data_IF_684401183404
#
_entry.id   IF_684401183404
#
_cell.length_a   1.000
_cell.length_b   1.000
_cell.length_c   1.000
_cell.angle_alpha   90.00
_cell.angle_beta   90.00
_cell.angle_gamma   90.00
#
_symmetry.space_group_name_H-M   'P 1'
#
loop_
_entity.id
_entity.type
_entity.pdbx_description
1 polymer ?
#
# COMPACT_ATOMS: atom_id res chain seq x y z
N UNK A 1 -17.48 26.92 -40.27
CA UNK A 1 -18.58 27.68 -38.79
C UNK A 1 -18.55 27.14 -37.87
N UNK A 2 -17.36 27.02 -36.84
CA UNK A 2 -17.36 27.79 -36.03
C UNK A 2 -18.34 27.22 -34.61
N UNK A 3 -17.37 26.50 -33.83
CA UNK A 3 -16.44 27.54 -32.65
C UNK A 3 -17.76 28.31 -31.81
N UNK A 4 -17.84 28.25 -29.88
CA UNK A 4 -17.94 28.98 -29.03
C UNK A 4 -19.45 29.19 -28.61
N UNK A 5 -19.78 28.10 -28.02
CA UNK A 5 -20.62 29.40 -26.71
C UNK A 5 -19.92 28.94 -25.52
N UNK A 6 -18.86 30.03 -24.91
CA UNK A 6 -17.93 30.06 -23.64
C UNK A 6 -18.68 30.45 -22.38
N UNK A 7 -17.86 29.68 -21.29
CA UNK A 7 -17.96 30.45 -20.09
C UNK A 7 -19.31 30.22 -19.43
N UNK A 8 -19.49 30.13 -18.44
CA UNK A 8 -19.58 30.36 -17.35
C UNK A 8 -19.88 29.47 -15.81
N UNK A 9 -18.64 29.12 -15.34
CA UNK A 9 -18.87 28.70 -13.85
C UNK A 9 -17.34 28.68 -13.53
N UNK A 10 -16.09 28.63 -14.18
CA UNK A 10 -15.00 29.17 -13.58
C UNK A 10 -15.07 30.05 -12.45
N UNK A 11 -15.49 30.80 -11.59
CA UNK A 11 -15.23 31.04 -10.14
C UNK A 11 -15.57 30.90 -8.90
N UNK A 12 -15.80 29.78 -8.78
CA UNK A 12 -15.92 28.74 -7.03
C UNK A 12 -15.29 28.18 -6.25
N UNK A 13 -13.97 27.41 -7.25
CA UNK A 13 -13.16 26.39 -6.55
C UNK A 13 -12.17 26.64 -6.63
N UNK A 14 -11.42 27.84 -6.59
CA UNK A 14 -9.88 27.55 -6.45
C UNK A 14 -9.95 27.91 -5.22
N UNK A 15 -10.71 29.00 -3.99
CA UNK A 15 -10.55 29.46 -2.86
C UNK A 15 -10.37 28.29 -1.83
N UNK A 16 -10.80 27.40 -1.71
CA UNK A 16 -10.44 26.12 -0.81
C UNK A 16 -9.54 25.46 -0.99
N UNK A 17 -8.61 24.93 -2.48
CA UNK A 17 -7.59 24.49 -1.92
C UNK A 17 -6.42 25.32 -1.82
N UNK A 18 -6.49 26.54 -1.98
CA UNK A 18 -5.63 27.09 -1.09
C UNK A 18 -5.64 27.37 0.25
N UNK A 19 -6.69 26.67 0.80
CA UNK A 19 -6.66 26.71 2.17
C UNK A 19 -5.91 25.47 2.68
N UNK A 20 -5.83 24.21 2.31
CA UNK A 20 -5.10 23.53 2.68
C UNK A 20 -3.88 23.47 2.57
N UNK A 21 -3.23 23.95 0.86
CA UNK A 21 -1.93 24.37 0.25
C UNK A 21 -1.16 25.35 1.62
N UNK A 22 -2.18 26.35 1.61
CA UNK A 22 -1.38 27.42 2.84
C UNK A 22 -1.59 26.48 4.39
N UNK A 23 -2.07 26.00 4.86
CA UNK A 23 -2.08 25.15 6.19
C UNK A 23 -1.03 24.30 6.16
N UNK A 24 -0.55 23.63 5.33
CA UNK A 24 1.07 22.94 4.48
C UNK A 24 2.05 23.57 4.73
N UNK A 25 1.74 25.10 4.23
CA UNK A 25 2.73 25.79 3.89
C UNK A 25 3.29 27.04 4.59
N UNK A 26 2.03 27.17 5.99
CA UNK A 26 2.11 28.41 6.68
C UNK A 26 2.53 27.63 8.20
N UNK A 27 2.47 26.71 8.54
CA UNK A 27 2.84 26.10 9.96
C UNK A 27 4.50 26.82 9.84
N UNK A 28 4.95 26.96 11.25
CA UNK A 28 6.48 27.65 11.56
C UNK A 28 7.37 27.27 10.97
N UNK A 29 7.97 27.40 9.76
CA UNK A 29 8.80 26.74 9.28
C UNK A 29 10.28 27.02 10.12
N UNK A 30 10.38 25.34 10.67
CA UNK A 30 11.84 25.95 11.20
C UNK A 30 12.92 26.18 10.61
N UNK A 31 13.27 26.98 11.50
CA UNK A 31 14.67 28.07 10.93
C UNK A 31 15.48 27.08 11.03
N UNK A 32 15.46 25.83 11.74
CA UNK A 32 16.47 24.89 11.78
C UNK A 32 16.20 24.15 11.15
N UNK A 33 16.75 23.20 10.73
CA UNK A 33 17.13 21.74 9.42
C UNK A 33 16.67 20.94 10.49
N UNK A 34 15.24 20.38 10.62
CA UNK A 34 15.11 19.40 11.82
C UNK A 34 15.67 18.04 11.23
N UNK A 35 16.34 17.02 11.79
CA UNK A 35 17.26 16.11 11.92
C UNK A 35 16.25 15.42 10.61
N UNK A 36 17.03 15.00 9.56
CA UNK A 36 16.10 13.56 9.05
C UNK A 36 15.02 12.79 9.47
N UNK A 37 13.90 12.29 9.47
CA UNK A 37 12.84 11.95 9.93
C UNK A 37 13.62 10.39 9.59
N UNK A 38 13.58 9.81 11.22
CA UNK A 38 14.64 8.53 11.12
C UNK A 38 13.21 7.01 11.21
N UNK A 39 13.81 6.41 11.01
CA UNK A 39 12.62 4.83 9.95
C UNK A 39 12.07 4.61 11.06
N UNK A 40 12.19 4.66 12.38
CA UNK A 40 12.14 4.32 13.87
C UNK A 40 10.87 4.84 13.69
N UNK A 41 11.09 5.77 14.16
CA UNK A 41 9.58 7.09 14.44
C UNK A 41 8.79 7.30 13.32
N UNK A 42 8.39 6.24 12.38
CA UNK A 42 7.62 6.35 11.44
C UNK A 42 6.23 6.16 12.00
N UNK A 43 6.33 5.35 13.31
CA UNK A 43 4.96 4.64 14.11
C UNK A 43 4.29 5.74 15.01
N UNK A 44 5.16 6.87 14.80
CA UNK A 44 4.43 8.05 15.94
C UNK A 44 4.56 9.07 14.96
N UNK A 45 4.18 9.09 14.13
CA UNK A 45 3.92 10.09 12.72
C UNK A 45 2.35 10.60 12.38
N UNK A 46 1.83 11.55 12.56
CA UNK A 46 1.09 11.30 12.39
C UNK A 46 0.40 11.42 10.81
N UNK A 47 0.86 10.82 10.57
CA UNK A 47 0.15 9.74 8.66
C UNK A 47 0.16 8.51 8.83
N UNK A 48 -0.80 8.36 8.37
CA UNK A 48 -1.22 6.71 8.30
C UNK A 48 -0.53 5.81 7.09
N UNK A 49 0.10 6.88 6.58
CA UNK A 49 0.84 6.00 5.46
C UNK A 49 2.47 5.64 6.00
N UNK A 50 3.33 6.85 6.89
CA UNK A 50 4.06 6.37 7.78
C UNK A 50 4.13 5.29 9.12
N UNK A 51 2.80 5.25 9.61
CA UNK A 51 2.27 4.21 10.29
C UNK A 51 2.33 2.46 9.47
N UNK A 52 1.95 2.82 8.77
CA UNK A 52 1.89 1.20 7.67
C UNK A 52 2.85 1.00 7.21
N UNK A 53 3.64 1.82 7.01
CA UNK A 53 5.17 1.66 6.43
C UNK A 53 6.45 0.93 7.51
N UNK A 54 6.11 1.48 8.80
CA UNK A 54 7.01 1.01 10.22
C UNK A 54 6.48 -0.55 9.92
N UNK A 55 5.55 -1.11 9.50
CA UNK A 55 5.51 -2.47 9.00
C UNK A 55 5.53 -3.21 7.75
N UNK A 56 5.06 -2.16 6.99
CA UNK A 56 5.20 -2.90 5.49
C UNK A 56 6.38 -2.63 4.82
N UNK A 57 6.71 -1.55 4.81
CA UNK A 57 7.90 -0.44 4.06
C UNK A 57 9.32 -1.14 3.83
N UNK A 58 9.75 -2.20 4.55
CA UNK A 58 10.90 -2.95 4.13
C UNK A 58 10.19 -4.33 3.12
N UNK A 59 11.53 -3.96 1.95
CA UNK A 59 11.53 -4.18 0.48
C UNK A 59 11.46 -6.02 0.35
N UNK A 60 11.63 -6.73 1.65
CA UNK A 60 11.21 -8.07 1.78
C UNK A 60 9.99 -8.60 2.75
N UNK A 61 9.42 -8.16 3.34
CA UNK A 61 8.65 -7.76 3.69
C UNK A 61 7.12 -7.81 2.56
N UNK A 62 7.18 -7.12 1.52
CA UNK A 62 6.19 -7.06 0.68
C UNK A 62 6.17 -8.31 -0.69
N UNK A 63 7.30 -8.76 -0.71
CA UNK A 63 7.42 -10.09 -1.66
C UNK A 63 7.09 -11.36 -0.67
N UNK A 64 7.52 -11.06 1.28
CA UNK A 64 7.10 -12.56 1.21
C UNK A 64 5.06 -12.19 1.35
N UNK A 65 4.85 -10.91 1.42
CA UNK A 65 3.47 -10.90 1.43
C UNK A 65 2.56 -11.02 0.32
N UNK A 66 3.68 -10.55 -0.70
CA UNK A 66 2.99 -11.57 -2.55
C UNK A 66 3.01 -12.85 -2.37
N UNK A 67 3.92 -13.57 -2.02
CA UNK A 67 3.90 -15.02 -1.82
C UNK A 67 3.02 -15.87 -0.99
N UNK A 68 2.55 -14.87 0.44
CA UNK A 68 1.54 -14.85 0.97
C UNK A 68 -0.04 -15.11 0.24
N UNK A 69 -0.03 -14.47 -0.98
CA UNK A 69 -1.18 -14.65 -1.60
C UNK A 69 -1.16 -15.35 -2.44
N UNK A 70 0.16 -15.41 -3.30
CA UNK A 70 0.23 -17.15 -4.00
C UNK A 70 -0.60 -18.47 -3.44
N UNK A 71 -0.70 -18.30 -1.89
CA UNK A 71 -0.32 -19.60 -1.19
C UNK A 71 0.54 -19.83 -0.60
N UNK A 72 1.72 -19.54 -0.64
CA UNK A 72 3.06 -19.54 0.32
C UNK A 72 2.83 -19.53 1.65
N UNK A 73 3.56 -20.79 2.33
CA UNK A 73 2.96 -21.01 3.85
C UNK A 73 4.02 -21.16 4.78
N UNK A 74 4.83 -21.52 3.99
CA UNK A 74 5.42 -22.43 4.99
C UNK A 74 7.57 -21.70 4.52
N UNK A 75 7.82 -21.74 5.70
CA UNK A 75 9.18 -20.98 6.23
C UNK A 75 10.03 -21.44 5.01
N UNK A 76 10.11 -22.61 4.67
CA UNK A 76 11.58 -23.08 3.38
C UNK A 76 10.75 -22.88 1.76
N UNK A 77 9.65 -22.52 2.02
CA UNK A 77 9.29 -22.18 0.33
C UNK A 77 9.59 -20.59 0.42
N UNK A 78 9.38 -19.71 1.50
CA UNK A 78 9.78 -18.37 1.45
C UNK A 78 11.10 -18.20 1.14
N UNK A 79 12.14 -18.53 1.78
CA UNK A 79 13.27 -18.81 2.04
C UNK A 79 13.88 -19.29 0.12
N UNK A 80 13.47 -20.28 -0.15
CA UNK A 80 13.26 -21.07 -1.15
C UNK A 80 13.23 -19.93 -2.70
N UNK A 81 11.89 -18.96 -2.39
CA UNK A 81 11.67 -18.25 -3.61
C UNK A 81 12.19 -16.86 -3.52
N UNK A 82 12.85 -16.67 -2.25
CA UNK A 82 12.88 -15.25 -2.35
C UNK A 82 14.96 -14.96 -2.27
N UNK A 83 15.60 -16.69 -2.59
CA UNK A 83 16.80 -16.76 -2.46
C UNK A 83 17.61 -15.65 -0.76
N UNK A 84 16.62 -15.37 -0.36
CA UNK A 84 17.39 -14.70 0.59
C UNK A 84 18.01 -15.06 2.27
N UNK A 85 18.77 -14.67 2.79
CA UNK A 85 18.82 -15.44 4.55
C UNK A 85 18.23 -15.81 5.01
N UNK A 86 18.48 -17.33 5.69
CA UNK A 86 17.32 -17.70 7.06
C UNK A 86 17.07 -16.35 8.04
N UNK A 87 18.02 -15.27 8.16
CA UNK A 87 17.91 -14.23 9.62
C UNK A 87 16.81 -13.59 8.82
N UNK A 88 17.14 -12.74 7.49
CA UNK A 88 15.69 -12.10 7.05
C UNK A 88 14.67 -12.59 7.18
N UNK A 89 14.36 -13.84 6.60
CA UNK A 89 13.00 -14.37 6.34
C UNK A 89 12.29 -14.32 7.96
N UNK A 90 13.13 -14.92 8.48
CA UNK A 90 12.50 -14.91 10.42
C UNK A 90 12.24 -13.77 10.83
N UNK A 91 13.18 -12.78 10.28
CA UNK A 91 12.86 -12.04 11.10
C UNK A 91 11.71 -10.49 10.71
N UNK A 92 11.59 -10.81 9.32
CA UNK A 92 9.85 -10.42 8.43
C UNK A 92 9.19 -10.63 8.88
N UNK A 93 9.08 -12.81 8.93
CA UNK A 93 7.93 -13.38 9.41
C UNK A 93 7.38 -12.89 10.91
N UNK A 94 8.31 -12.72 12.15
CA UNK A 94 8.46 -12.51 13.27
C UNK A 94 7.80 -11.17 13.23
N UNK A 95 8.18 -10.17 12.48
CA UNK A 95 7.11 -8.64 12.53
C UNK A 95 5.99 -8.83 11.79
N UNK A 96 5.47 -9.63 11.09
CA UNK A 96 4.54 -9.93 10.10
C UNK A 96 3.49 -10.45 11.63
N UNK A 97 4.05 -11.58 12.08
CA UNK A 97 3.14 -11.91 12.96
C UNK A 97 3.02 -11.24 14.62
N UNK A 98 4.21 -10.31 14.90
CA UNK A 98 3.89 -9.26 15.53
C UNK A 98 2.99 -8.36 15.67
N UNK A 99 2.82 -8.04 14.64
CA UNK A 99 2.00 -6.79 13.79
C UNK A 99 0.97 -7.25 13.86
N UNK A 100 0.33 -8.70 13.72
CA UNK A 100 -1.27 -9.39 13.55
C UNK A 100 -1.76 -9.41 12.34
N UNK A 101 -0.17 -9.14 11.31
CA UNK A 101 -0.92 -9.28 9.61
C UNK A 101 -0.78 -11.04 9.60
N UNK A 102 0.03 -11.48 10.02
CA UNK A 102 0.26 -13.34 9.81
C UNK A 102 0.05 -14.10 10.92
N UNK A 103 -0.46 -15.02 10.89
CA UNK A 103 -0.63 -15.68 12.23
C UNK A 103 0.37 -17.02 12.27
N UNK A 104 1.11 -17.57 13.26
CA UNK A 104 2.04 -18.90 13.09
C UNK A 104 0.77 -19.90 13.54
N UNK A 105 0.87 -20.97 12.96
CA UNK A 105 -0.18 -22.12 13.11
C UNK A 105 0.87 -23.41 12.75
N UNK A 106 0.74 -24.48 13.89
CA UNK A 106 0.96 -25.75 13.92
C UNK A 106 0.55 -26.31 12.45
N UNK A 107 1.08 -27.18 11.86
CA UNK A 107 0.38 -28.33 10.66
C UNK A 107 0.87 -29.53 10.97
N UNK A 108 1.87 -29.89 11.84
CA UNK A 108 2.41 -30.99 12.17
C UNK A 108 2.95 -31.32 13.06
N UNK A 109 2.81 -32.41 14.00
CA UNK A 109 2.78 -32.11 15.53
C UNK A 109 4.45 -32.98 15.72
N UNK A 110 5.09 -33.75 14.90
CA UNK A 110 5.42 -34.99 15.34
C UNK A 110 6.98 -34.52 13.86
N UNK A 111 8.27 -34.06 13.78
CA UNK A 111 7.96 -32.62 14.81
C UNK A 111 7.19 -31.77 14.57
N UNK A 112 7.26 -30.48 15.67
CA UNK A 112 6.05 -29.61 15.20
C UNK A 112 6.47 -28.73 14.01
N UNK A 113 6.17 -28.89 13.30
CA UNK A 113 6.29 -27.92 12.01
C UNK A 113 5.24 -26.52 11.80
N UNK A 114 5.37 -25.41 11.72
CA UNK A 114 4.57 -24.37 11.82
C UNK A 114 4.34 -24.12 10.09
N UNK A 115 3.12 -23.08 9.95
CA UNK A 115 2.96 -22.51 8.79
C UNK A 115 2.66 -21.16 8.78
N UNK A 116 2.78 -19.86 8.16
CA UNK A 116 2.11 -18.70 8.14
C UNK A 116 1.02 -18.48 6.98
N UNK A 117 0.12 -18.04 8.16
CA UNK A 117 -1.14 -17.86 7.38
C UNK A 117 -1.50 -16.35 7.53
N UNK A 118 -2.31 -15.91 6.79
CA UNK A 118 -2.54 -14.10 6.58
C UNK A 118 -4.29 -14.38 7.41
N UNK A 119 -4.06 -13.24 8.30
CA UNK A 119 -5.22 -12.70 9.10
C UNK A 119 -6.19 -12.05 7.88
N UNK A 120 -7.25 -11.13 8.66
CA UNK A 120 -8.04 -10.62 8.34
C UNK A 120 -7.53 -9.19 7.99
N UNK A 121 -6.85 -8.57 8.65
CA UNK A 121 -5.91 -7.68 8.17
C UNK A 121 -4.36 -7.64 7.74
N UNK A 122 -4.07 -8.79 7.50
CA UNK A 122 -3.30 -9.21 6.46
C UNK A 122 -4.04 -9.37 4.98
N UNK A 123 -5.01 -9.90 5.07
CA UNK A 123 -5.80 -10.05 3.52
C UNK A 123 -6.31 -8.15 3.22
N UNK A 124 -6.46 -7.62 4.20
CA UNK A 124 -6.79 -6.06 4.05
C UNK A 124 -5.52 -5.35 3.12
N UNK A 125 -4.01 -6.01 3.23
CA UNK A 125 -3.34 -5.69 2.56
C UNK A 125 -3.01 -6.00 0.63
N UNK A 126 -4.07 -6.78 0.27
CA UNK A 126 -4.68 -7.27 -0.94
C UNK A 126 -4.14 -6.21 -1.91
N UNK A 127 -5.17 -5.34 -1.65
CA UNK A 127 -5.46 -3.96 -2.83
C UNK A 127 -3.78 -3.18 -2.90
N UNK A 128 -2.98 -2.63 -1.44
CA UNK A 128 -1.86 -2.74 -1.69
C UNK A 128 -0.53 -3.46 -3.01
N UNK A 129 -0.80 -4.79 -2.50
CA UNK A 129 0.05 -6.09 -3.62
C UNK A 129 -0.77 -5.86 -5.11
N UNK A 130 -1.85 -6.04 -5.21
CA UNK A 130 -2.23 -5.49 -6.31
C UNK A 130 -1.81 -4.15 -7.08
N UNK A 131 -2.06 -3.23 -6.79
CA UNK A 131 -1.60 -1.91 -6.84
C UNK A 131 0.40 -1.66 -6.92
N UNK A 132 0.83 -2.49 -6.59
CA UNK A 132 2.18 -2.20 -7.07
C UNK A 132 2.65 -3.22 -7.72
N UNK A 133 1.67 -4.41 -7.51
CA UNK A 133 2.26 -5.17 -8.77
C UNK A 133 1.50 -4.66 -10.46
N UNK A 134 0.28 -3.85 -10.43
CA UNK A 134 -0.17 -3.35 -11.54
C UNK A 134 0.68 -2.39 -12.15
N UNK A 135 1.42 -1.53 -11.37
CA UNK A 135 2.21 -0.61 -11.38
C UNK A 135 4.05 -0.90 -11.69
N UNK A 136 4.14 -2.45 -11.54
CA UNK A 136 5.04 -2.73 -12.23
C UNK A 136 4.97 -3.56 -13.59
N UNK A 137 3.56 -4.02 -13.69
CA UNK A 137 3.29 -4.43 -15.28
C UNK A 137 3.07 -3.29 -16.01
N UNK A 138 2.85 -1.95 -15.85
CA UNK A 138 2.89 -0.96 -16.62
C UNK A 138 4.16 -0.37 -17.45
N UNK A 139 5.50 -0.18 -16.03
CA UNK A 139 6.22 0.67 -16.40
C UNK A 139 7.64 -0.24 -16.49
N UNK A 140 7.66 -1.77 -16.29
CA UNK A 140 8.48 -2.83 -15.57
C UNK A 140 8.60 -4.16 -16.68
N UNK A 141 7.57 -3.76 -17.36
CA UNK A 141 7.22 -5.40 -18.05
C UNK A 141 7.88 -5.26 -19.12
N UNK A 142 8.73 -6.57 -19.73
CA UNK A 142 9.10 -6.60 -20.66
C UNK A 142 8.69 -6.58 -21.75
N UNK A 143 9.06 -6.61 -23.23
CA UNK A 143 8.16 -7.11 -24.25
C UNK A 143 7.15 -8.10 -24.85
N UNK A 144 7.98 -9.50 -23.84
CA UNK A 144 6.57 -10.46 -23.51
C UNK A 144 5.60 -10.02 -22.73
N UNK A 145 5.59 -8.62 -21.83
CA UNK A 145 4.24 -8.58 -21.22
C UNK A 145 4.68 -8.71 -19.81
N UNK A 146 3.34 -8.86 -18.53
CA UNK A 146 3.62 -9.20 -17.03
C UNK A 146 4.02 -10.44 -16.92
N UNK A 147 4.72 -10.70 -15.79
CA UNK A 147 5.23 -12.17 -15.57
C UNK A 147 3.94 -12.77 -14.38
N UNK A 148 2.85 -12.83 -14.53
CA UNK A 148 2.00 -12.64 -13.62
C UNK A 148 0.60 -12.41 -14.03
N UNK A 149 -0.36 -12.79 -14.60
CA UNK A 149 -1.82 -12.79 -15.17
C UNK A 149 -2.66 -12.68 -13.86
N UNK A 150 -3.89 -11.42 -13.40
CA UNK A 150 -4.50 -12.01 -12.52
C UNK A 150 -5.80 -12.00 -13.26
N UNK A 151 -6.59 -13.40 -12.84
CA UNK A 151 -8.16 -13.20 -13.24
C UNK A 151 -8.79 -13.63 -11.71
N UNK A 152 -9.99 -12.90 -12.45
CA UNK A 152 -11.12 -12.84 -11.54
C UNK A 152 -11.64 -14.01 -11.50
N UNK A 153 -12.15 -14.86 -10.72
CA UNK A 153 -12.48 -16.47 -10.40
C UNK A 153 -13.94 -16.33 -10.83
N UNK A 154 -14.97 -15.21 -10.25
CA UNK A 154 -16.31 -15.03 -10.56
C UNK A 154 -16.61 -15.11 -12.14
N UNK A 155 -15.86 -14.31 -13.11
CA UNK A 155 -15.76 -14.22 -14.50
C UNK A 155 -14.87 -15.12 -15.44
N UNK A 156 -14.16 -15.30 -14.74
CA UNK A 156 -12.83 -15.83 -15.36
C UNK A 156 -11.66 -14.84 -16.51
N UNK A 157 -12.38 -13.68 -16.38
CA UNK A 157 -11.34 -12.77 -17.16
C UNK A 157 -10.17 -11.97 -16.57
N UNK A 158 -8.93 -11.90 -17.20
CA UNK A 158 -8.04 -11.15 -16.96
C UNK A 158 -8.66 -9.69 -16.22
N UNK A 159 -7.93 -9.17 -14.93
CA UNK A 159 -8.13 -7.76 -14.76
C UNK A 159 -6.63 -7.25 -14.24
N UNK A 160 -6.78 -5.97 -14.54
CA UNK A 160 -6.12 -4.90 -13.74
C UNK A 160 -7.32 -4.36 -12.39
N UNK A 161 -6.30 -3.83 -11.31
CA UNK A 161 -7.00 -3.22 -9.93
C UNK A 161 -7.25 -1.67 -10.72
N UNK A 162 -8.35 -1.39 -10.10
CA UNK A 162 -9.02 -0.19 -10.53
C UNK A 162 -9.57 0.75 -9.22
N UNK A 163 -9.41 1.51 -8.71
CA UNK A 163 -9.60 2.48 -7.82
C UNK A 163 -10.89 3.30 -8.04
N UNK A 164 -11.99 3.14 -7.61
CA UNK A 164 -13.08 3.62 -7.44
C UNK A 164 -13.72 4.13 -6.17
N UNK A 165 -14.43 5.55 -6.10
CA UNK A 165 -15.01 6.09 -4.93
C UNK A 165 -16.16 5.18 -4.64
N UNK A 166 -16.14 4.84 -3.19
CA UNK A 166 -16.86 4.27 -2.14
C UNK A 166 -18.56 4.40 -2.72
N UNK A 167 -18.65 5.79 -2.85
CA UNK A 167 -20.08 6.27 -2.18
C UNK A 167 -20.50 6.19 -3.99
N UNK A 168 -20.17 6.50 -5.27
CA UNK A 168 -20.60 6.77 -6.38
C UNK A 168 -20.26 5.38 -7.24
N UNK A 169 -19.24 4.67 -6.81
CA UNK A 169 -18.60 3.67 -7.97
C UNK A 169 -17.62 4.20 -9.13
N UNK A 170 -17.53 5.24 -9.27
CA UNK A 170 -16.85 5.78 -10.37
C UNK A 170 -15.25 5.81 -10.45
N UNK A 171 -14.47 5.26 -11.27
CA UNK A 171 -13.08 5.34 -11.32
C UNK A 171 -12.36 6.84 -10.73
N UNK A 172 -11.78 6.80 -9.46
CA UNK A 172 -10.95 7.70 -8.82
C UNK A 172 -9.44 7.60 -9.20
N UNK A 173 -8.93 9.32 -10.38
CA UNK A 173 -7.61 9.42 -10.13
C UNK A 173 -7.14 10.34 -9.13
N UNK A 174 -5.84 10.26 -9.21
CA UNK A 174 -4.89 10.94 -8.51
C UNK A 174 -5.69 12.55 -8.12
N UNK A 175 -6.00 12.95 -9.29
CA UNK A 175 -6.42 14.49 -10.07
C UNK A 175 -8.10 14.83 -9.47
N UNK A 176 -8.46 13.64 -9.23
CA UNK A 176 -9.93 13.66 -8.61
C UNK A 176 -10.06 13.51 -7.22
N UNK A 177 -9.20 13.63 -6.50
CA UNK A 177 -9.18 13.81 -4.90
C UNK A 177 -8.32 14.87 -3.98
N UNK A 178 -9.10 15.61 -3.49
CA UNK A 178 -8.92 16.69 -2.75
C UNK A 178 -8.68 15.94 -1.07
N UNK A 179 -7.08 16.34 -0.60
CA UNK A 179 -7.26 16.11 0.64
C UNK A 179 -7.34 16.99 1.38
N UNK A 180 -8.24 16.45 2.74
CA UNK A 180 -8.83 17.49 4.01
C UNK A 180 -8.17 16.49 5.05
N UNK A 181 -7.93 17.41 6.03
CA UNK A 181 -7.36 17.19 7.43
C UNK A 181 -8.82 16.59 8.09
N UNK A 182 -8.43 15.63 8.54
CA UNK A 182 -8.99 14.33 9.38
C UNK A 182 -8.91 15.07 10.78
N UNK A 183 -9.39 14.09 12.11
CA UNK A 183 -9.55 14.51 13.26
C UNK A 183 -8.16 14.10 13.89
N UNK A 184 -7.64 13.15 13.37
CA UNK A 184 -6.27 12.76 13.86
C UNK A 184 -4.76 13.71 13.73
N UNK A 185 -5.41 14.30 12.65
CA UNK A 185 -4.32 15.40 11.95
C UNK A 185 -4.14 16.45 13.32
N UNK A 186 -2.67 16.76 13.53
CA UNK A 186 -2.51 17.67 14.36
C UNK A 186 -3.35 19.13 14.08
N UNK A 187 -3.60 19.57 15.43
CA UNK A 187 -4.34 21.09 15.25
C UNK A 187 -3.02 22.15 14.84
N UNK A 188 -3.47 22.83 13.89
CA UNK A 188 -2.56 24.23 13.08
C UNK A 188 -1.51 24.79 14.76
#
# INVERSE_FOLDING_TARGET
MLAAIVASSVFGDQVRIESVRSQMQNGPHPKRREPPMKWEDLSAQPCSISRALAVIGDRWTLMILRDCFLGVRRFELFQKRLGVSRTIVTDRLRTLVEAGVLRRVPYQDHPVRHEYRLTEKGLDLHPVVMAIAHFGDIHYAGAEGPPVLRRHKGCGCDFHPVQVCSECGEPVSARQVEARAGAGFPAP
#
